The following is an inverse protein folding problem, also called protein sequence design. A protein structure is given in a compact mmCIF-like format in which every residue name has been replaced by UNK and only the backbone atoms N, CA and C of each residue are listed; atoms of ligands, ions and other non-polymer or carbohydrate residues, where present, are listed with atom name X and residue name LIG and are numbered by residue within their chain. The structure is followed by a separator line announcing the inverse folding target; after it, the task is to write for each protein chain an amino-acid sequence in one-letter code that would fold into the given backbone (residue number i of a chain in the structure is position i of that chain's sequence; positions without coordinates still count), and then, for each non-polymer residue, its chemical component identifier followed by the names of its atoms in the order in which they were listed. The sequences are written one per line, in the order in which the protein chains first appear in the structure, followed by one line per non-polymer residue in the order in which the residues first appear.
data_IF_803337218815
#
_entry.id   IF_803337218815
#
_cell.length_a   1.000
_cell.length_b   1.000
_cell.length_c   1.000
_cell.angle_alpha   90.00
_cell.angle_beta   90.00
_cell.angle_gamma   90.00
#
_symmetry.space_group_name_H-M   'P 1'
#
loop_
_entity.id
_entity.type
_entity.pdbx_description
1 polymer ?
#
# COMPACT_ATOMS: atom_id res chain seq x y z
N UNK A 1 55.61 -23.55 -28.60
CA UNK A 1 54.61 -22.76 -28.69
C UNK A 1 53.79 -24.06 -29.91
N UNK A 2 53.72 -24.26 -30.88
CA UNK A 2 53.21 -25.29 -31.76
C UNK A 2 53.20 -26.53 -31.27
N UNK A 3 54.33 -27.27 -30.57
CA UNK A 3 53.56 -28.31 -30.12
C UNK A 3 52.99 -28.80 -28.98
N UNK A 4 52.95 -27.43 -28.20
CA UNK A 4 51.75 -27.53 -26.57
C UNK A 4 50.52 -27.69 -27.52
N UNK A 5 50.33 -26.68 -28.52
CA UNK A 5 48.60 -26.63 -29.23
C UNK A 5 48.80 -28.17 -30.06
N UNK A 6 49.75 -28.17 -30.64
CA UNK A 6 48.99 -29.95 -31.42
C UNK A 6 48.79 -30.89 -30.37
N UNK A 7 49.46 -31.11 -29.22
CA UNK A 7 48.93 -31.64 -28.56
C UNK A 7 47.79 -31.41 -27.45
N UNK A 8 46.95 -30.07 -27.31
CA UNK A 8 46.39 -30.39 -26.60
C UNK A 8 44.91 -30.29 -27.75
N UNK A 9 44.95 -29.77 -28.94
CA UNK A 9 44.57 -30.36 -29.73
C UNK A 9 44.07 -31.71 -30.16
N UNK A 10 44.87 -32.39 -29.77
CA UNK A 10 44.73 -34.19 -30.03
C UNK A 10 44.29 -34.63 -28.59
N UNK A 11 44.44 -34.22 -28.02
CA UNK A 11 43.90 -34.31 -26.33
C UNK A 11 42.46 -34.49 -26.55
N UNK A 12 42.02 -33.13 -26.94
CA UNK A 12 40.23 -32.60 -26.89
C UNK A 12 39.61 -33.27 -27.82
N UNK A 13 40.38 -33.96 -28.75
CA UNK A 13 39.48 -35.06 -29.54
C UNK A 13 39.18 -36.39 -29.16
N UNK A 14 39.63 -36.87 -28.44
CA UNK A 14 39.58 -38.09 -27.69
C UNK A 14 38.37 -38.27 -27.08
N UNK A 15 37.31 -39.25 -27.50
CA UNK A 15 36.00 -39.10 -26.96
C UNK A 15 35.96 -39.24 -25.45
N UNK A 16 36.65 -39.47 -25.05
CA UNK A 16 36.14 -39.60 -23.48
C UNK A 16 36.66 -38.27 -22.44
N UNK A 17 37.38 -37.15 -23.70
CA UNK A 17 37.43 -36.13 -23.05
C UNK A 17 36.61 -34.92 -23.37
N UNK A 18 35.91 -35.40 -24.23
CA UNK A 18 34.23 -34.36 -24.63
C UNK A 18 33.03 -34.59 -23.04
N UNK A 19 33.63 -35.19 -22.40
CA UNK A 19 32.07 -35.05 -21.32
C UNK A 19 33.28 -33.93 -20.60
N UNK A 20 34.46 -34.34 -20.20
CA UNK A 20 35.09 -32.64 -19.20
C UNK A 20 35.57 -31.95 -20.42
N UNK A 21 35.50 -31.74 -21.68
CA UNK A 21 34.98 -30.41 -22.16
C UNK A 21 34.17 -29.70 -22.08
N UNK A 22 32.59 -30.45 -22.47
CA UNK A 22 31.66 -29.91 -21.92
C UNK A 22 31.47 -29.23 -20.37
N UNK A 23 31.61 -30.03 -19.22
CA UNK A 23 31.91 -29.95 -18.17
C UNK A 23 32.63 -28.75 -17.84
N UNK A 24 33.60 -28.19 -18.77
CA UNK A 24 35.08 -26.79 -18.46
C UNK A 24 34.02 -25.83 -19.29
N UNK A 25 33.68 -25.98 -20.28
CA UNK A 25 32.87 -25.34 -21.22
C UNK A 25 31.47 -24.62 -20.27
N UNK A 26 30.44 -25.65 -19.78
CA UNK A 26 29.63 -24.78 -19.02
C UNK A 26 29.94 -24.12 -17.13
N UNK A 27 31.17 -24.78 -16.81
CA UNK A 27 31.60 -23.89 -16.07
C UNK A 27 31.50 -22.41 -15.76
N UNK A 28 32.70 -22.82 -16.97
CA UNK A 28 33.17 -21.14 -17.76
C UNK A 28 31.69 -20.33 -18.31
N UNK A 29 30.97 -20.80 -19.04
CA UNK A 29 29.42 -19.97 -19.14
C UNK A 29 29.13 -19.85 -17.86
N UNK A 30 28.84 -20.72 -16.56
CA UNK A 30 28.70 -20.29 -15.77
C UNK A 30 28.97 -19.02 -14.93
N UNK A 31 30.58 -19.07 -14.65
CA UNK A 31 31.11 -17.88 -14.56
C UNK A 31 30.81 -16.85 -14.46
N UNK A 32 31.07 -16.79 -16.32
CA UNK A 32 30.56 -15.11 -17.47
C UNK A 32 29.04 -14.72 -16.94
N UNK A 33 28.53 -15.88 -16.70
CA UNK A 33 26.64 -14.92 -16.38
C UNK A 33 26.93 -14.56 -14.99
N UNK A 34 27.59 -15.37 -13.75
CA UNK A 34 27.38 -14.88 -13.11
C UNK A 34 27.15 -13.53 -12.58
N UNK A 35 27.78 -12.75 -12.83
CA UNK A 35 27.98 -11.39 -12.84
C UNK A 35 26.70 -10.44 -13.58
N UNK A 36 26.41 -10.81 -14.49
CA UNK A 36 25.23 -10.46 -15.21
C UNK A 36 23.83 -10.35 -14.50
N UNK A 37 24.15 -11.84 -13.94
CA UNK A 37 22.55 -12.16 -12.99
C UNK A 37 22.97 -11.43 -11.68
N UNK A 38 23.98 -11.19 -11.17
CA UNK A 38 24.12 -10.83 -9.80
C UNK A 38 23.69 -8.84 -9.86
N UNK A 39 23.91 -8.80 -11.19
CA UNK A 39 23.57 -7.00 -11.60
C UNK A 39 22.03 -6.74 -11.60
N UNK A 40 21.52 -7.96 -12.70
CA UNK A 40 20.11 -8.33 -12.80
C UNK A 40 19.33 -7.96 -11.42
N UNK A 41 20.04 -9.06 -10.51
CA UNK A 41 19.48 -9.44 -8.90
C UNK A 41 19.24 -7.94 -7.59
N UNK A 42 20.65 -7.09 -8.47
CA UNK A 42 20.64 -6.07 -8.11
C UNK A 42 19.38 -4.88 -7.91
N UNK A 43 19.80 -4.82 -9.06
CA UNK A 43 18.54 -3.86 -9.96
C UNK A 43 17.52 -3.96 -9.30
N UNK A 44 17.03 -5.23 -9.57
CA UNK A 44 15.46 -5.77 -8.76
C UNK A 44 15.23 -5.52 -7.60
N UNK A 45 16.36 -5.61 -7.09
CA UNK A 45 16.17 -5.30 -5.22
C UNK A 45 16.06 -3.64 -5.06
N UNK A 46 16.96 -2.58 -5.58
CA UNK A 46 16.15 -1.61 -5.83
C UNK A 46 15.35 -0.94 -6.10
N UNK A 47 14.53 -1.48 -7.07
CA UNK A 47 13.09 -1.38 -7.75
C UNK A 47 12.21 -1.80 -6.20
N UNK A 48 12.47 -2.78 -5.69
CA UNK A 48 11.92 -3.18 -5.11
C UNK A 48 11.18 -2.40 -3.59
N UNK A 49 12.49 -1.64 -3.48
CA UNK A 49 13.03 -0.92 -2.00
C UNK A 49 12.22 0.68 -2.26
N UNK A 50 12.71 0.66 -3.77
CA UNK A 50 11.75 2.12 -4.20
C UNK A 50 10.15 1.88 -4.38
N UNK A 51 10.21 1.17 -4.20
CA UNK A 51 8.38 0.30 -4.34
C UNK A 51 7.86 0.26 -3.16
N UNK A 52 8.69 -0.14 -1.70
CA UNK A 52 8.41 -0.10 -0.89
C UNK A 52 8.21 1.07 -0.17
N UNK A 53 9.14 2.21 -0.46
CA UNK A 53 9.29 3.22 0.31
C UNK A 53 8.46 4.41 -0.40
N UNK A 54 7.84 3.96 -1.65
CA UNK A 54 6.85 4.98 -2.02
C UNK A 54 5.41 4.30 -1.47
N UNK A 55 5.47 3.28 -1.53
CA UNK A 55 3.83 2.54 -0.94
C UNK A 55 4.11 3.45 0.65
N UNK A 56 5.25 2.86 1.53
CA UNK A 56 5.25 3.46 2.88
C UNK A 56 4.85 5.28 3.26
N UNK A 57 5.78 5.34 2.18
CA UNK A 57 4.86 7.15 1.59
C UNK A 57 3.78 7.60 1.21
N UNK A 58 3.20 6.81 0.53
CA UNK A 58 1.98 6.62 0.35
C UNK A 58 0.75 6.49 1.63
N UNK A 59 1.31 5.36 2.48
CA UNK A 59 0.01 4.77 3.65
C UNK A 59 0.46 6.40 4.80
N UNK A 60 1.89 6.50 4.85
CA UNK A 60 2.02 7.34 5.47
C UNK A 60 1.14 8.88 5.27
N UNK A 61 0.65 9.08 4.39
CA UNK A 61 -0.09 10.69 4.32
C UNK A 61 -1.87 10.34 4.35
N UNK A 62 -2.20 8.83 4.56
CA UNK A 62 -3.67 8.47 4.88
C UNK A 62 -3.34 8.53 6.22
N UNK A 63 -4.65 9.28 6.95
CA UNK A 63 -5.34 8.85 8.25
C UNK A 63 -6.69 8.24 8.02
N UNK A 64 -6.59 7.52 9.46
CA UNK A 64 -7.81 6.66 9.98
C UNK A 64 -8.20 7.03 10.93
N UNK A 65 -9.29 7.83 11.33
CA UNK A 65 -10.05 8.10 12.30
C UNK A 65 -12.03 7.55 12.23
N UNK A 66 -12.11 7.28 13.80
CA UNK A 66 -12.76 6.49 13.90
C UNK A 66 -13.63 7.32 15.12
N UNK A 67 -14.89 7.45 14.72
CA UNK A 67 -15.49 8.58 15.45
C UNK A 67 -16.63 7.76 16.00
N UNK A 68 -16.48 7.28 17.81
CA UNK A 68 -18.01 6.66 18.46
C UNK A 68 -19.06 7.80 19.01
N UNK A 69 -20.41 6.73 19.10
CA UNK A 69 -21.31 7.72 19.36
C UNK A 69 -21.11 8.08 20.54
N UNK A 70 -20.86 7.82 21.54
CA UNK A 70 -20.34 8.47 22.67
C UNK A 70 -19.49 10.09 22.11
N UNK A 71 -18.67 10.06 21.25
CA UNK A 71 -17.80 11.41 20.87
C UNK A 71 -18.38 12.28 20.09
N UNK A 72 -19.66 11.56 19.90
CA UNK A 72 -20.67 12.38 18.42
C UNK A 72 -21.58 13.40 19.18
N UNK A 73 -22.00 12.66 20.25
CA UNK A 73 -23.21 12.91 21.09
C UNK A 73 -23.87 14.53 21.07
N UNK A 74 -22.78 15.78 21.38
CA UNK A 74 -22.93 16.51 21.66
C UNK A 74 -22.36 17.69 20.14
N UNK A 75 -22.29 16.46 19.17
CA UNK A 75 -22.29 16.97 17.51
C UNK A 75 -23.54 16.84 16.36
N UNK A 76 -24.46 16.14 17.10
CA UNK A 76 -25.38 16.75 16.34
C UNK A 76 -26.47 17.45 16.36
N UNK A 77 -27.11 18.36 15.35
CA UNK A 77 -27.30 19.35 14.83
C UNK A 77 -28.90 19.14 14.68
N UNK A 78 -29.63 19.59 15.03
CA UNK A 78 -31.53 19.28 14.18
C UNK A 78 -31.41 20.54 13.22
N UNK A 79 -31.82 20.04 12.49
CA UNK A 79 -32.21 21.09 10.75
C UNK A 79 -32.85 20.82 10.02
N UNK A 80 -34.08 21.12 9.68
CA UNK A 80 -35.35 20.83 8.71
C UNK A 80 -35.93 19.25 9.08
N UNK A 81 -36.37 18.85 10.59
CA UNK A 81 -36.58 17.41 9.82
C UNK A 81 -35.95 16.23 10.49
N UNK A 82 -34.47 16.32 9.97
CA UNK A 82 -33.15 15.70 10.09
C UNK A 82 -32.22 16.31 10.88
N UNK A 83 -30.88 15.64 11.14
CA UNK A 83 -29.86 16.08 11.90
C UNK A 83 -29.04 15.98 11.24
N UNK A 84 -27.76 16.76 11.18
CA UNK A 84 -26.60 17.37 10.91
C UNK A 84 -25.39 16.55 12.06
N UNK A 85 -24.63 15.87 11.54
CA UNK A 85 -23.74 15.40 12.48
C UNK A 85 -22.38 16.15 12.30
N UNK A 86 -21.91 16.67 13.11
CA UNK A 86 -20.23 17.21 12.33
C UNK A 86 -19.21 15.99 13.16
N UNK A 87 -18.47 15.90 12.11
CA UNK A 87 -17.09 14.77 12.73
C UNK A 87 -15.96 16.12 12.68
N UNK A 88 -15.23 16.20 13.87
CA UNK A 88 -14.29 17.07 13.69
C UNK A 88 -12.91 15.85 13.77
N UNK A 89 -12.31 16.43 12.28
CA UNK A 89 -10.92 15.23 12.29
C UNK A 89 -10.05 16.17 12.72
N UNK A 90 -8.84 15.31 13.27
CA UNK A 90 -7.37 16.01 13.63
C UNK A 90 -6.85 16.70 12.78
N UNK A 91 -6.65 16.09 11.45
CA UNK A 91 -5.78 16.92 10.21
C UNK A 91 -7.00 17.39 9.38
N UNK A 92 -6.27 18.71 8.50
CA UNK A 92 -7.23 18.67 7.47
C UNK A 92 -7.07 18.18 6.15
N UNK A 93 -8.24 17.46 5.60
CA UNK A 93 -8.06 16.73 4.58
C UNK A 93 -7.99 17.27 3.23
N UNK A 94 -7.33 16.52 2.35
CA UNK A 94 -7.47 16.80 1.17
C UNK A 94 -9.13 16.98 0.58
N UNK A 95 -9.74 17.81 0.65
CA UNK A 95 -11.12 17.84 -0.01
C UNK A 95 -11.28 16.38 -0.58
N UNK A 96 -11.58 16.38 -1.82
CA UNK A 96 -11.84 15.09 -2.63
C UNK A 96 -11.09 14.14 -2.47
N UNK A 97 -9.97 13.86 -0.96
CA UNK A 97 -9.50 12.29 -0.55
C UNK A 97 -10.73 11.83 0.76
N UNK A 98 -11.79 12.28 0.77
CA UNK A 98 -12.45 12.00 2.15
C UNK A 98 -13.14 11.01 1.89
N UNK A 99 -13.18 9.47 2.43
CA UNK A 99 -14.02 8.74 2.20
C UNK A 99 -15.18 8.63 3.61
N UNK A 100 -16.25 8.18 4.27
CA UNK A 100 -16.82 7.85 5.29
C UNK A 100 -17.73 6.75 5.00
N UNK A 101 -17.49 6.19 5.98
CA UNK A 101 -18.16 4.41 6.49
C UNK A 101 -19.05 4.73 7.81
N UNK A 102 -20.67 4.40 7.83
CA UNK A 102 -21.12 3.83 8.66
C UNK A 102 -21.06 2.68 8.75
N UNK A 103 -20.32 2.01 9.63
CA UNK A 103 -20.63 0.82 10.40
C UNK A 103 -19.60 0.49 8.84
N UNK A 104 -20.38 -0.61 8.29
CA UNK A 104 -19.82 -1.21 6.86
C UNK A 104 -20.61 -0.68 5.77
N UNK A 105 -21.31 0.46 5.84
CA UNK A 105 -22.01 1.09 4.21
C UNK A 105 -20.96 2.47 4.01
N UNK A 106 -20.53 2.84 2.45
CA UNK A 106 -19.18 4.01 2.48
C UNK A 106 -20.50 4.90 2.26
N UNK A 107 -20.47 6.23 3.10
CA UNK A 107 -21.15 7.09 2.48
C UNK A 107 -21.39 7.48 1.24
N UNK A 108 -21.71 8.11 0.32
CA UNK A 108 -21.56 8.92 -1.06
C UNK A 108 -21.25 10.44 -0.80
N UNK A 109 -20.31 11.05 -1.21
CA UNK A 109 -20.02 12.15 -1.34
C UNK A 109 -21.04 13.35 -1.39
N UNK A 110 -22.16 12.84 -2.20
CA UNK A 110 -23.44 14.00 -1.75
C UNK A 110 -23.85 14.46 -0.99
N UNK A 111 -23.59 13.02 0.08
CA UNK A 111 -24.31 13.09 1.56
C UNK A 111 -23.67 14.14 3.04
N UNK A 112 -22.49 14.11 2.44
CA UNK A 112 -21.38 15.43 3.19
C UNK A 112 -20.62 16.34 2.64
N UNK A 113 -20.86 17.38 3.41
CA UNK A 113 -19.35 18.28 2.88
C UNK A 113 -18.65 18.81 3.77
N UNK A 114 -17.12 18.75 3.02
CA UNK A 114 -15.92 18.73 4.00
C UNK A 114 -15.15 20.47 3.67
N UNK A 115 -15.75 20.94 4.96
CA UNK A 115 -15.06 22.04 4.95
C UNK A 115 -13.92 22.43 6.23
N UNK A 116 -12.48 22.60 5.99
CA UNK A 116 -11.12 23.26 6.98
C UNK A 116 -11.07 21.33 7.06
N UNK A 117 -11.17 21.09 8.23
CA UNK A 117 -10.98 20.10 9.03
C UNK A 117 -12.34 19.30 9.59
N UNK A 118 -13.54 19.84 8.90
CA UNK A 118 -14.76 19.60 9.25
C UNK A 118 -15.10 18.82 8.40
N UNK A 119 -16.23 17.88 8.86
CA UNK A 119 -17.43 16.84 7.77
C UNK A 119 -18.67 17.32 8.22
N UNK A 120 -19.79 17.84 7.64
CA UNK A 120 -21.06 17.78 7.85
C UNK A 120 -21.48 16.63 6.94
N UNK A 121 -22.29 15.91 7.67
CA UNK A 121 -23.01 14.89 7.27
C UNK A 121 -24.46 15.12 7.62
N UNK A 122 -25.38 14.66 6.33
CA UNK A 122 -26.73 14.91 6.69
C UNK A 122 -27.15 12.91 7.48
N UNK A 123 -28.10 13.42 8.53
CA UNK A 123 -28.54 11.82 8.65
C UNK A 123 -29.75 12.08 9.64
N UNK A 124 -30.33 10.78 9.27
CA UNK A 124 -31.99 10.34 10.24
C UNK A 124 -31.94 10.14 11.28
N UNK A 125 -30.63 9.83 12.19
CA UNK A 125 -30.47 9.24 13.28
C UNK A 125 -29.78 10.55 14.27
N UNK A 126 -30.51 10.64 15.28
CA UNK A 126 -30.30 11.63 16.41
C UNK A 126 -29.25 11.08 17.57
N UNK A 127 -28.73 12.10 18.34
CA UNK A 127 -28.23 11.42 19.41
C UNK A 127 -28.49 10.81 20.46
N UNK A 128 -30.13 10.37 19.99
CA UNK A 128 -30.85 9.43 21.09
C UNK A 128 -30.86 8.03 20.33
N UNK A 129 -30.83 8.02 19.35
CA UNK A 129 -30.94 6.85 18.40
C UNK A 129 -29.97 5.71 18.40
N UNK A 130 -28.71 6.21 19.03
CA UNK A 130 -27.40 5.21 18.84
C UNK A 130 -26.84 4.72 20.50
N UNK A 131 -26.15 3.89 20.07
CA UNK A 131 -26.08 2.71 21.33
C UNK A 131 -24.57 2.82 21.86
N UNK A 132 -24.62 3.23 23.35
CA UNK A 132 -23.67 4.12 23.38
C UNK A 132 -21.79 3.37 23.67
N UNK A 133 -21.70 2.34 23.45
CA UNK A 133 -20.82 1.09 22.78
C UNK A 133 -20.14 1.00 21.62
N UNK A 134 -18.84 1.42 21.47
CA UNK A 134 -17.84 1.43 20.80
C UNK A 134 -17.54 -0.07 20.03
N UNK A 135 -18.00 -1.29 20.95
CA UNK A 135 -17.03 -2.56 21.49
C UNK A 135 -18.24 -3.75 20.48
N UNK A 136 -19.44 -2.30 19.99
CA UNK A 136 -20.97 -3.96 19.78
C UNK A 136 -22.11 -2.99 18.81
N UNK A 137 -21.71 -1.86 18.58
CA UNK A 137 -22.23 -1.27 18.06
C UNK A 137 -22.00 -0.90 15.93
N UNK A 138 -23.35 -1.61 15.50
CA UNK A 138 -23.26 -1.45 14.07
C UNK A 138 -23.39 0.52 13.69
N UNK A 139 -23.09 1.31 14.54
CA UNK A 139 -22.79 2.25 14.26
C UNK A 139 -21.47 3.29 14.80
N UNK A 140 -20.64 3.14 13.87
CA UNK A 140 -19.68 4.10 14.20
C UNK A 140 -19.20 4.78 12.76
N UNK A 141 -18.76 5.70 12.67
CA UNK A 141 -18.02 6.40 11.82
C UNK A 141 -16.98 5.96 11.47
N UNK A 142 -16.30 6.18 10.57
CA UNK A 142 -14.72 5.72 10.13
C UNK A 142 -14.66 6.46 8.82
N UNK A 143 -13.55 7.69 8.75
CA UNK A 143 -13.39 8.66 7.72
C UNK A 143 -11.54 8.61 7.86
N UNK A 144 -11.66 7.97 6.48
CA UNK A 144 -10.43 7.88 5.68
C UNK A 144 -10.13 8.79 4.66
N UNK A 145 -8.76 9.36 4.87
CA UNK A 145 -8.46 10.70 4.33
C UNK A 145 -7.13 10.83 4.24
N UNK A 146 -6.85 11.79 3.27
CA UNK A 146 -5.47 12.12 2.85
C UNK A 146 -5.13 13.21 3.79
N UNK A 147 -4.09 13.97 4.42
CA UNK A 147 -3.70 14.66 5.03
C UNK A 147 -3.08 15.64 4.13
N UNK A 148 -3.57 17.08 4.33
CA UNK A 148 -3.56 18.39 4.14
C UNK A 148 -2.05 18.68 4.65
N UNK A 149 -0.42 19.44 4.04
CA UNK A 149 -0.01 20.41 4.56
C UNK A 149 0.12 21.47 4.72
#
# INVERSE_FOLDING_TARGET
MILIMKKFWNWLGEEKNHNALTIILAFIAVVFAFPFFSKQINNIQVKIDSIEQSIKNLYQRYALETFCPSDLKNSYKPENGQYIVQLNLKNKPVHNSVSIWEGAFVISPSYFTVEGNKISLETNFGPNDIDQGCDHSSFQYTVTYVRDF
#
